data_IF_907957658567
#
_entry.id   IF_907957658567
#
_cell.length_a   1.000
_cell.length_b   1.000
_cell.length_c   1.000
_cell.angle_alpha   90.00
_cell.angle_beta   90.00
_cell.angle_gamma   90.00
#
_symmetry.space_group_name_H-M   'P 1'
#
loop_
_entity.id
_entity.type
_entity.pdbx_description
1 polymer ?
#
# COMPACT_ATOMS: atom_id res chain seq x y z
N UNK A 1 -25.50 4.76 14.76
CA UNK A 1 -24.36 5.29 14.24
C UNK A 1 -23.64 4.69 13.43
N UNK A 2 -23.10 5.12 12.58
CA UNK A 2 -22.35 4.47 11.58
C UNK A 2 -21.24 4.89 11.71
N UNK A 3 -20.37 3.88 11.64
CA UNK A 3 -18.99 4.08 11.81
C UNK A 3 -18.37 4.06 9.92
N UNK A 4 -17.21 5.49 10.02
CA UNK A 4 -17.09 5.31 9.11
C UNK A 4 -15.18 4.76 8.71
N UNK A 5 -15.31 4.15 8.18
CA UNK A 5 -14.20 3.03 7.77
C UNK A 5 -13.33 4.15 7.53
N UNK A 6 -11.83 4.59 7.84
CA UNK A 6 -11.05 5.18 7.49
C UNK A 6 -10.55 4.90 6.24
N UNK A 7 -10.40 5.66 5.46
CA UNK A 7 -9.89 5.50 3.55
C UNK A 7 -8.74 4.71 3.79
N UNK A 8 -8.15 4.05 2.93
CA UNK A 8 -6.59 3.89 2.81
C UNK A 8 -5.77 4.33 1.47
N UNK A 9 -5.07 4.35 1.51
CA UNK A 9 -4.24 5.32 0.98
C UNK A 9 -2.52 4.31 0.41
N UNK A 10 -2.17 3.95 -0.44
CA UNK A 10 -1.05 3.33 -0.28
C UNK A 10 0.12 4.10 -1.42
N UNK A 11 1.20 3.91 -0.81
CA UNK A 11 2.15 4.94 -1.16
C UNK A 11 3.47 4.03 -1.94
N UNK A 12 3.99 4.38 -3.50
CA UNK A 12 5.32 3.54 -3.66
C UNK A 12 6.26 4.32 -4.21
N UNK A 13 7.47 4.59 -4.18
CA UNK A 13 8.29 5.17 -4.10
C UNK A 13 7.80 6.59 -4.22
N UNK A 14 7.12 7.39 -3.33
CA UNK A 14 6.84 9.02 -3.90
C UNK A 14 5.33 8.62 -4.24
N UNK A 15 4.91 7.82 -4.71
CA UNK A 15 3.57 7.88 -5.96
C UNK A 15 2.61 7.33 -5.11
N UNK A 16 1.63 8.15 -4.59
CA UNK A 16 0.58 7.66 -4.16
C UNK A 16 -0.59 6.77 -5.46
N UNK A 17 -1.24 5.78 -4.21
CA UNK A 17 -2.15 4.89 -5.12
C UNK A 17 -3.19 4.74 -4.39
N UNK A 18 -4.41 4.70 -5.31
CA UNK A 18 -5.12 4.93 -4.46
C UNK A 18 -5.94 3.38 -4.16
N UNK A 19 -6.39 3.20 -3.03
CA UNK A 19 -7.47 2.02 -2.61
C UNK A 19 -8.15 1.31 -3.65
N UNK A 20 -7.94 0.85 -4.95
CA UNK A 20 -9.12 0.20 -5.91
C UNK A 20 -9.69 -1.04 -5.48
N UNK A 21 -9.17 -2.00 -4.15
CA UNK A 21 -10.40 -2.99 -3.84
C UNK A 21 -10.14 -2.57 -2.21
N UNK A 22 -11.19 -1.57 -1.50
CA UNK A 22 -10.94 -1.53 -0.09
C UNK A 22 -11.47 -3.30 0.81
N UNK A 23 -12.09 -4.19 -0.09
CA UNK A 23 -12.44 -4.74 0.50
C UNK A 23 -10.74 -5.96 0.48
N UNK A 24 -9.74 -5.93 -0.30
CA UNK A 24 -8.69 -6.78 -0.37
C UNK A 24 -7.64 -6.37 0.63
N UNK A 25 -7.11 -7.52 0.90
CA UNK A 25 -5.59 -7.20 2.27
C UNK A 25 -5.04 -6.20 1.37
N UNK A 26 -3.90 -5.35 2.03
CA UNK A 26 -3.12 -4.45 1.83
C UNK A 26 -2.48 -5.22 1.03
N UNK A 27 -1.59 -6.73 1.32
CA UNK A 27 -0.83 -7.51 0.25
C UNK A 27 -1.36 -8.01 -0.82
N UNK A 28 -2.84 -8.12 -1.18
CA UNK A 28 -3.73 -8.68 -2.29
C UNK A 28 -3.60 -6.95 -3.25
N UNK A 29 -3.34 -6.59 -2.66
CA UNK A 29 -3.35 -5.03 -3.42
C UNK A 29 -1.84 -4.95 -3.94
N UNK A 30 -0.99 -5.14 -3.30
CA UNK A 30 0.41 -4.90 -3.91
C UNK A 30 0.44 -5.94 -4.86
N UNK A 31 -0.18 -7.29 -4.65
CA UNK A 31 0.08 -8.26 -6.10
C UNK A 31 -0.75 -7.16 -7.19
N UNK A 32 -1.86 -6.95 -7.13
CA UNK A 32 -2.15 -5.94 -7.72
C UNK A 32 -1.78 -5.04 -8.79
N UNK A 33 -1.08 -4.49 -7.94
CA UNK A 33 -0.75 -3.02 -8.53
C UNK A 33 0.77 -3.78 -9.43
N UNK A 34 1.38 -5.13 -8.69
CA UNK A 34 2.28 -5.55 -9.33
C UNK A 34 2.58 -5.68 -10.16
N UNK A 35 1.03 -5.86 -11.45
CA UNK A 35 1.18 -5.76 -12.64
C UNK A 35 1.21 -4.92 -13.22
N UNK A 36 1.51 -3.43 -12.73
CA UNK A 36 1.46 -2.29 -13.53
C UNK A 36 3.08 -1.75 -12.95
N UNK A 37 3.39 -1.98 -11.49
CA UNK A 37 4.39 -1.64 -11.05
C UNK A 37 4.78 -3.36 -10.86
N UNK A 38 6.07 -3.61 -11.66
CA UNK A 38 6.40 -4.76 -11.03
C UNK A 38 7.18 -5.05 -10.16
N UNK A 39 8.21 -3.66 -9.81
CA UNK A 39 9.01 -3.71 -8.48
C UNK A 39 7.95 -3.35 -7.11
N UNK A 40 6.99 -3.59 -7.28
CA UNK A 40 5.85 -3.81 -6.26
C UNK A 40 6.18 -5.49 -5.52
N UNK A 41 5.97 -5.88 -6.68
CA UNK A 41 5.67 -7.71 -6.42
C UNK A 41 6.66 -7.86 -5.22
N UNK A 42 7.61 -7.65 -4.98
CA UNK A 42 8.48 -7.98 -3.82
C UNK A 42 8.63 -6.76 -2.84
N UNK A 43 7.94 -5.85 -2.87
CA UNK A 43 8.10 -4.91 -1.95
C UNK A 43 7.83 -5.15 -1.05
N UNK A 44 8.30 -4.24 0.55
CA UNK A 44 7.56 -4.63 2.62
C UNK A 44 6.49 -4.16 2.17
N UNK A 45 5.32 -4.11 2.96
CA UNK A 45 4.52 -3.57 3.03
C UNK A 45 5.16 -3.13 4.88
N UNK A 46 4.62 -1.26 4.90
CA UNK A 46 4.48 -0.96 6.02
C UNK A 46 3.47 0.04 6.36
N UNK A 47 3.01 0.07 7.29
CA UNK A 47 1.95 0.69 8.47
C UNK A 47 1.00 -0.74 8.39
N UNK A 48 0.07 -0.17 9.20
CA UNK A 48 -1.13 1.43 8.12
C UNK A 48 -0.12 2.91 9.39
N UNK A 49 -0.15 3.62 8.62
CA UNK A 49 0.10 5.26 9.20
C UNK A 49 -1.24 5.80 9.32
N UNK A 50 -1.88 6.08 10.71
CA UNK A 50 -2.90 7.03 10.77
C UNK A 50 -2.79 8.69 10.32
N UNK A 51 -3.13 9.07 9.00
CA UNK A 51 -2.93 10.50 8.55
C UNK A 51 -3.90 11.43 8.37
N UNK A 52 -4.48 11.98 9.74
CA UNK A 52 -5.94 12.39 9.74
C UNK A 52 -6.70 11.31 9.69
N UNK A 53 -7.74 11.39 8.81
CA UNK A 53 -8.57 10.36 8.67
C UNK A 53 -8.31 9.13 7.46
N UNK A 54 -7.14 8.86 7.51
CA UNK A 54 -6.94 8.20 6.84
C UNK A 54 -5.63 7.22 7.19
N UNK A 55 -5.49 5.80 6.46
CA UNK A 55 -4.92 5.08 6.61
C UNK A 55 -3.87 4.83 5.79
N UNK A 56 -2.62 5.07 5.92
CA UNK A 56 -1.47 5.02 5.02
C UNK A 56 -0.69 4.22 4.85
N UNK A 57 -0.32 2.82 3.75
CA UNK A 57 0.03 2.19 3.86
C UNK A 57 1.23 2.42 2.77
N UNK A 58 2.77 1.54 3.03
CA UNK A 58 3.75 2.36 2.06
C UNK A 58 4.47 1.18 1.56
N UNK A 59 4.87 0.67 0.49
CA UNK A 59 5.08 -0.40 -0.12
C UNK A 59 6.54 -0.13 -0.54
N UNK A 60 7.86 -0.21 0.06
CA UNK A 60 8.95 -0.33 0.50
C UNK A 60 9.70 -1.52 -0.48
N UNK A 61 10.20 -0.74 -1.76
CA UNK A 61 11.36 -1.43 -2.69
C UNK A 61 12.56 -2.29 -1.49
N UNK A 62 12.15 -3.38 -1.58
CA UNK A 62 13.38 -4.10 -1.37
C UNK A 62 14.77 -3.61 -1.72
N UNK A 63 15.71 -2.81 -0.62
CA UNK A 63 16.80 -2.20 -1.34
C UNK A 63 18.15 -3.68 -1.61
N UNK A 64 18.10 -4.53 -2.35
CA UNK A 64 18.62 -5.58 -2.35
C UNK A 64 20.35 -5.52 -1.85
N UNK A 65 20.68 -6.21 -0.98
CA UNK A 65 21.78 -5.70 -0.86
C UNK A 65 22.93 -7.10 -0.15
N UNK A 66 22.75 -7.25 -0.71
CA UNK A 66 23.38 -8.22 -0.70
C UNK A 66 23.81 -8.41 -0.58
N UNK A 67 23.55 -8.20 -0.29
CA UNK A 67 24.74 -8.46 0.64
C UNK A 67 25.19 -9.21 0.18
#
# INVERSE_FOLDING_TARGET
>A
MESHPLSRHFEFNGVRLPDIAPQLSPEEIRTLYSHQYPDIATASITGPEAVGDKLVYRFTRAIGTKG
#
